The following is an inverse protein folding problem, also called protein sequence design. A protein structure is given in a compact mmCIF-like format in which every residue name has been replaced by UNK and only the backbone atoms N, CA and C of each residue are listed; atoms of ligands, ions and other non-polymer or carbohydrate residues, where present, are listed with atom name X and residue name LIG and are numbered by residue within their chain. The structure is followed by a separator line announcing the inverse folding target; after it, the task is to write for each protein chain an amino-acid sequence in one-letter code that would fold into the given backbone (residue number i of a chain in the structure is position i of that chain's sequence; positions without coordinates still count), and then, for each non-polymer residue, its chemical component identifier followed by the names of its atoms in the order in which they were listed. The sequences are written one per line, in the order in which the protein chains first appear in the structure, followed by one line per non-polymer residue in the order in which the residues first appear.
data_IF_338475784441
#
_entry.id   IF_338475784441
#
_cell.length_a   1.000
_cell.length_b   1.000
_cell.length_c   1.000
_cell.angle_alpha   90.00
_cell.angle_beta   90.00
_cell.angle_gamma   90.00
#
_symmetry.space_group_name_H-M   'P 1'
#
loop_
_entity.id
_entity.type
_entity.pdbx_description
1 polymer ?
#
# COMPACT_ATOMS: atom_id res chain seq x y z
N UNK A 1 -14.08 13.26 2.60
CA UNK A 1 -14.72 11.82 2.13
C UNK A 1 -13.56 11.57 0.66
N UNK A 2 -14.00 10.39 0.50
CA UNK A 2 -13.19 9.85 -0.79
C UNK A 2 -13.96 10.15 -1.99
N UNK A 3 -13.41 10.57 -3.15
CA UNK A 3 -14.09 10.62 -4.11
C UNK A 3 -13.88 9.06 -5.42
N UNK A 4 -14.51 9.52 -6.22
CA UNK A 4 -14.97 8.24 -7.83
C UNK A 4 -13.76 7.95 -8.50
N UNK A 5 -12.50 8.32 -8.23
CA UNK A 5 -11.46 8.31 -9.05
C UNK A 5 -10.88 7.34 -7.99
N UNK A 6 -10.32 6.10 -7.95
CA UNK A 6 -9.74 5.30 -7.15
C UNK A 6 -8.35 4.82 -8.40
N UNK A 7 -7.40 3.81 -7.23
CA UNK A 7 -6.21 3.23 -7.74
C UNK A 7 -7.05 1.60 -7.61
N UNK A 8 -6.72 0.63 -8.45
CA UNK A 8 -7.20 -0.51 -8.86
C UNK A 8 -5.37 -1.52 -9.09
N UNK A 9 -5.59 -2.00 -8.50
CA UNK A 9 -4.35 -3.00 -8.59
C UNK A 9 -5.05 -4.76 -8.67
N UNK A 10 -4.94 -5.57 -9.69
CA UNK A 10 -5.05 -6.68 -10.27
C UNK A 10 -4.05 -7.75 -9.14
N UNK A 11 -3.90 -8.27 -8.34
CA UNK A 11 -2.94 -9.46 -8.41
C UNK A 11 -3.19 -10.90 -8.36
N UNK A 12 -1.81 -11.45 -8.67
CA UNK A 12 -2.09 -13.02 -8.28
C UNK A 12 -1.05 -13.32 -8.08
N UNK A 13 -0.92 -14.14 -6.52
CA UNK A 13 0.58 -14.94 -6.17
C UNK A 13 0.75 -15.76 -7.15
N UNK A 14 2.37 -15.78 -7.14
CA UNK A 14 2.99 -16.65 -7.98
C UNK A 14 3.59 -17.11 -7.19
N UNK A 15 3.13 -18.58 -6.90
CA UNK A 15 3.91 -19.79 -6.00
C UNK A 15 4.99 -20.55 -6.73
N UNK A 16 5.57 -20.23 -7.92
CA UNK A 16 6.70 -20.66 -8.47
C UNK A 16 7.95 -19.89 -8.44
N UNK A 17 7.66 -18.72 -8.14
CA UNK A 17 9.03 -17.68 -8.53
C UNK A 17 8.56 -17.18 -7.17
N UNK A 18 9.76 -16.19 -6.23
CA UNK A 18 9.74 -15.24 -5.19
C UNK A 18 9.82 -13.97 -5.56
N UNK A 19 9.60 -13.52 -7.24
CA UNK A 19 9.61 -12.40 -7.47
C UNK A 19 8.51 -11.32 -6.97
N UNK A 20 8.51 -10.09 -6.77
CA UNK A 20 7.39 -9.46 -6.98
C UNK A 20 7.52 -8.68 -7.71
N UNK A 21 6.65 -8.46 -9.15
CA UNK A 21 6.08 -8.13 -10.14
C UNK A 21 4.87 -6.75 -10.21
N UNK A 22 5.34 -5.81 -10.72
CA UNK A 22 4.74 -4.65 -10.83
C UNK A 22 4.77 -4.25 -12.09
N UNK A 23 3.49 -4.04 -13.10
CA UNK A 23 3.59 -3.06 -14.35
C UNK A 23 2.25 -2.06 -13.56
N UNK A 24 1.85 -1.02 -14.70
CA UNK A 24 1.48 -0.45 -14.99
C UNK A 24 0.48 -0.27 -16.55
N UNK A 25 -0.93 -0.06 -16.51
CA UNK A 25 -1.48 -0.03 -17.53
C UNK A 25 -1.25 1.33 -18.41
N UNK A 26 -0.94 1.92 -17.66
CA UNK A 26 0.17 3.39 -18.64
C UNK A 26 1.29 3.00 -18.70
N UNK A 27 1.87 3.51 -20.37
CA UNK A 27 2.92 2.81 -20.35
C UNK A 27 4.38 4.03 -19.76
N UNK A 28 3.51 5.06 -19.64
CA UNK A 28 4.28 6.14 -18.86
C UNK A 28 4.97 5.51 -17.82
N UNK A 29 4.44 4.73 -16.93
CA UNK A 29 5.08 4.21 -15.63
C UNK A 29 5.81 2.91 -15.96
N UNK A 30 6.97 2.65 -15.92
CA UNK A 30 7.79 1.45 -16.02
C UNK A 30 7.68 0.57 -14.86
N UNK A 31 7.87 -0.92 -14.95
CA UNK A 31 7.45 -1.95 -14.52
C UNK A 31 9.14 -1.76 -13.55
N UNK A 32 8.64 -2.56 -12.17
CA UNK A 32 9.55 -2.81 -11.28
C UNK A 32 9.21 -4.46 -11.17
N UNK A 33 10.34 -4.92 -10.57
CA UNK A 33 10.77 -6.44 -10.57
C UNK A 33 11.79 -6.04 -9.11
N UNK A 34 11.24 -7.27 -8.12
CA UNK A 34 12.32 -7.63 -7.37
C UNK A 34 11.71 -8.66 -6.56
N UNK A 35 13.01 -9.00 -5.75
CA UNK A 35 12.62 -10.39 -4.83
C UNK A 35 13.45 -9.73 -3.26
N UNK A 36 11.67 -9.84 -2.47
CA UNK A 36 11.89 -9.39 -1.07
C UNK A 36 12.88 -10.28 0.15
N UNK A 37 13.17 -9.26 0.97
CA UNK A 37 13.81 -10.23 1.52
C UNK A 37 13.06 -10.58 3.08
N UNK A 38 13.46 -11.13 3.93
CA UNK A 38 12.56 -11.16 5.63
C UNK A 38 12.43 -9.92 5.97
N UNK A 39 11.55 -9.79 7.33
CA UNK A 39 11.79 -8.42 7.73
C UNK A 39 12.43 -7.98 8.37
N UNK A 40 13.62 -8.95 9.16
CA UNK A 40 14.65 -8.89 10.04
C UNK A 40 16.07 -8.35 9.16
N UNK A 41 16.18 -8.62 7.86
CA UNK A 41 17.09 -8.41 6.77
C UNK A 41 16.84 -6.43 5.89
N UNK A 42 15.63 -6.19 6.50
CA UNK A 42 14.63 -5.10 5.27
C UNK A 42 14.23 -5.56 4.31
N UNK A 43 13.14 -6.25 4.32
CA UNK A 43 11.83 -6.50 3.27
C UNK A 43 12.56 -5.94 2.15
N UNK A 44 12.46 -4.52 1.58
CA UNK A 44 12.57 -3.82 0.40
C UNK A 44 13.09 -2.44 0.77
N UNK A 45 14.48 -2.37 0.26
CA UNK A 45 15.13 -1.06 0.06
C UNK A 45 14.29 0.20 -0.49
N UNK A 46 14.67 1.28 -0.20
CA UNK A 46 13.80 2.49 -0.65
C UNK A 46 14.18 3.59 -0.54
N UNK A 47 14.17 4.31 -1.45
CA UNK A 47 15.52 5.57 -1.30
C UNK A 47 14.32 6.60 -1.92
N UNK A 48 13.87 7.07 -0.89
CA UNK A 48 12.93 8.18 -0.61
C UNK A 48 13.37 9.64 -1.04
N UNK A 49 15.12 9.80 -1.34
CA UNK A 49 15.31 10.92 -2.57
C UNK A 49 14.90 10.86 -3.85
N UNK A 50 14.83 9.86 -4.13
CA UNK A 50 14.32 9.40 -5.63
C UNK A 50 13.02 9.74 -5.71
N UNK A 51 12.45 10.58 -6.55
CA UNK A 51 10.94 10.48 -6.59
C UNK A 51 10.20 9.77 -7.90
N UNK A 52 10.05 8.07 -7.59
CA UNK A 52 9.70 7.33 -8.76
C UNK A 52 8.00 6.90 -7.92
N UNK A 53 7.56 6.40 -8.84
CA UNK A 53 6.03 6.09 -8.85
C UNK A 53 5.82 4.28 -7.41
N UNK A 54 7.17 3.57 -8.09
CA UNK A 54 6.95 2.71 -7.61
C UNK A 54 7.65 2.50 -5.39
N UNK A 55 8.44 4.17 -5.58
CA UNK A 55 8.09 3.92 -4.45
C UNK A 55 7.44 3.64 -3.51
N UNK A 56 6.05 4.53 -3.53
CA UNK A 56 4.61 4.20 -3.28
C UNK A 56 4.36 2.52 -2.89
N UNK A 57 4.61 2.06 -4.03
CA UNK A 57 4.15 0.62 -3.72
C UNK A 57 4.92 0.14 -3.05
N UNK A 58 6.49 0.16 -2.93
CA UNK A 58 7.24 -0.74 -2.28
C UNK A 58 6.60 -0.32 -0.70
N UNK A 59 6.84 0.72 -1.05
CA UNK A 59 6.08 1.70 0.44
C UNK A 59 5.30 0.84 1.24
N UNK A 60 3.56 0.92 0.78
CA UNK A 60 3.05 0.12 0.97
C UNK A 60 2.96 -1.31 1.35
N UNK A 61 3.73 -2.64 -0.09
CA UNK A 61 4.43 -3.56 0.26
C UNK A 61 4.93 -3.31 1.99
N UNK A 62 6.14 -3.05 1.72
CA UNK A 62 7.02 -2.69 3.22
C UNK A 62 6.34 -2.55 4.43
N UNK A 63 5.04 -1.74 4.70
CA UNK A 63 4.59 -1.23 5.64
C UNK A 63 4.26 -2.44 6.15
N UNK A 64 3.28 -3.21 5.46
CA UNK A 64 2.61 -4.43 5.93
C UNK A 64 3.20 -5.28 6.74
N UNK A 65 4.46 -5.83 6.11
CA UNK A 65 5.11 -6.52 7.39
C UNK A 65 5.90 -5.95 8.43
N UNK A 66 6.61 -4.87 8.51
CA UNK A 66 6.96 -3.79 9.68
C UNK A 66 5.90 -3.33 10.31
N UNK A 67 4.65 -3.29 10.09
CA UNK A 67 3.47 -2.90 11.64
C UNK A 67 3.20 -4.10 11.83
N UNK A 68 2.77 -5.26 10.90
CA UNK A 68 2.12 -6.60 11.64
C UNK A 68 3.33 -7.62 12.25
N UNK A 69 4.14 -7.02 12.25
CA UNK A 69 5.62 -8.01 12.49
C UNK A 69 5.45 -9.46 12.18
N UNK A 70 5.32 -9.95 10.73
CA UNK A 70 6.09 -10.72 9.69
C UNK A 70 7.01 -11.03 9.16
N UNK A 71 7.83 -11.89 10.42
CA UNK A 71 8.82 -12.45 9.89
C UNK A 71 9.53 -13.58 8.80
N UNK A 72 8.22 -14.20 8.37
CA UNK A 72 7.98 -14.89 7.24
C UNK A 72 8.39 -14.27 5.94
N UNK A 73 9.34 -15.46 5.28
CA UNK A 73 9.38 -14.56 3.66
C UNK A 73 7.90 -14.63 2.91
N UNK A 74 8.11 -13.27 1.91
CA UNK A 74 6.68 -13.08 1.64
C UNK A 74 6.65 -13.71 0.04
N UNK A 75 5.86 -14.02 -0.11
CA UNK A 75 5.58 -14.74 -1.81
C UNK A 75 5.41 -13.76 -2.81
N UNK A 76 5.93 -14.74 -3.77
CA UNK A 76 6.18 -14.00 -5.02
C UNK A 76 4.52 -13.72 -5.41
N UNK A 77 4.51 -12.17 -6.06
CA UNK A 77 3.22 -11.62 -6.53
C UNK A 77 3.31 -10.95 -8.30
N UNK A 78 2.65 -10.98 -8.80
CA UNK A 78 2.26 -10.13 -9.90
C UNK A 78 1.26 -9.47 -10.02
N UNK A 79 1.41 -8.19 -9.95
CA UNK A 79 0.80 -7.05 -10.24
C UNK A 79 0.11 -5.87 -10.92
N UNK A 80 -0.43 -5.83 -11.40
CA UNK A 80 -1.11 -4.38 -12.45
C UNK A 80 -1.49 -3.46 -12.09
N UNK A 81 -1.49 -2.64 -11.94
CA UNK A 81 -1.84 -0.92 -11.50
C UNK A 81 -2.60 -0.55 -12.88
N UNK A 82 -4.10 0.07 -12.26
CA UNK A 82 -4.39 0.92 -13.09
C UNK A 82 -5.41 2.15 -12.01
N UNK A 83 -5.01 3.34 -12.68
CA UNK A 83 -5.64 4.37 -11.82
C UNK A 83 -6.64 5.56 -12.41
N UNK A 84 -7.65 6.15 -11.67
CA UNK A 84 -7.79 7.40 -12.27
C UNK A 84 -7.87 8.53 -11.29
N UNK A 85 -7.51 8.45 -10.45
CA UNK A 85 -6.92 9.62 -9.83
C UNK A 85 -5.89 10.33 -10.34
N UNK A 86 -6.25 11.50 -10.96
CA UNK A 86 -5.01 12.69 -11.01
C UNK A 86 -3.50 12.57 -10.39
N UNK A 87 -2.89 12.65 -11.08
CA UNK A 87 -1.64 12.37 -10.57
C UNK A 87 -1.18 13.95 -10.16
N UNK A 88 -1.06 14.30 -9.28
CA UNK A 88 -0.05 15.47 -8.70
C UNK A 88 -1.78 16.49 -8.45
N UNK A 89 -2.75 16.48 -8.39
CA UNK A 89 -3.95 17.61 -8.67
C UNK A 89 -4.21 17.76 -6.69
N UNK A 90 -3.70 17.47 -5.99
CA UNK A 90 -4.10 17.40 -4.76
C UNK A 90 -5.34 16.81 -4.65
N UNK A 91 -5.53 15.72 -4.81
CA UNK A 91 -6.39 14.56 -4.69
C UNK A 91 -5.80 12.89 -4.08
N UNK A 92 -4.58 13.38 -3.31
CA UNK A 92 -4.05 12.17 -2.76
C UNK A 92 -3.76 10.88 -3.75
N UNK A 93 -3.54 10.80 -4.87
CA UNK A 93 -3.32 9.72 -5.71
C UNK A 93 -2.20 8.70 -5.24
N UNK A 94 -0.96 9.49 -4.55
CA UNK A 94 0.00 8.96 -3.64
C UNK A 94 -0.98 8.08 -2.29
N UNK A 95 -1.34 8.04 -1.60
CA UNK A 95 -1.87 7.79 -0.52
C UNK A 95 -3.06 6.89 -0.95
N UNK A 96 -3.79 6.87 -2.14
CA UNK A 96 -4.66 5.93 -2.95
C UNK A 96 -4.05 5.09 -3.33
N UNK A 97 -2.55 4.78 -3.84
CA UNK A 97 -1.87 4.12 -4.16
C UNK A 97 -1.43 3.34 -3.35
N UNK A 98 -0.92 3.78 -2.33
CA UNK A 98 -0.39 3.23 -0.98
C UNK A 98 -1.52 2.18 -0.19
N UNK A 99 -2.63 2.54 -0.05
CA UNK A 99 -3.95 2.03 0.32
C UNK A 99 -3.77 1.02 -0.50
N UNK A 100 -3.87 0.90 -1.74
CA UNK A 100 -4.37 -0.48 -2.51
C UNK A 100 -3.05 -1.16 -2.83
N UNK A 101 -1.97 -0.98 -2.77
CA UNK A 101 -1.13 -1.70 -2.19
C UNK A 101 -1.10 -2.26 -0.97
N UNK A 102 -1.23 -1.59 -0.17
CA UNK A 102 -1.72 -2.32 1.29
C UNK A 102 -2.73 -3.91 1.17
N UNK A 103 -3.50 -3.48 0.72
CA UNK A 103 -4.99 -3.89 0.67
C UNK A 103 -4.91 -5.31 -0.44
N UNK A 104 -3.66 -4.73 -1.41
CA UNK A 104 -3.06 -6.56 -2.79
C UNK A 104 -2.32 -6.87 -2.03
N UNK A 105 -1.30 -6.61 -0.83
CA UNK A 105 -0.30 -7.01 -0.28
C UNK A 105 -1.60 -8.02 0.60
N UNK A 106 -1.99 -7.36 1.50
CA UNK A 106 -2.95 -8.73 2.66
C UNK A 106 -3.57 -9.55 1.63
N UNK A 107 -4.06 -9.31 0.96
CA UNK A 107 -4.47 -10.35 -0.09
C UNK A 107 -3.83 -11.62 -0.45
N UNK A 108 -2.50 -11.26 -1.15
CA UNK A 108 -1.39 -11.96 -1.86
C UNK A 108 -0.90 -12.53 -0.62
N UNK A 109 -0.93 -11.91 0.83
CA UNK A 109 -0.04 -12.67 1.25
C UNK A 109 -0.61 -13.42 2.64
N UNK A 110 -1.79 -13.48 2.58
CA UNK A 110 -3.04 -13.71 3.40
C UNK A 110 -2.86 -15.30 4.07
N UNK A 111 -1.67 -15.73 4.09
CA UNK A 111 -1.12 -17.05 4.43
C UNK A 111 -0.35 -17.04 5.87
N UNK A 112 0.30 -15.89 5.60
CA UNK A 112 1.63 -15.44 6.51
C UNK A 112 0.94 -14.23 7.48
N UNK A 113 -0.35 -14.00 7.42
CA UNK A 113 -1.14 -13.29 8.76
C UNK A 113 -1.75 -14.46 9.81
N UNK A 114 -0.79 -13.13 10.70
CA UNK A 114 -1.44 -14.13 12.53
C UNK A 114 -2.88 -14.92 12.45
N UNK A 115 -2.69 -15.86 12.71
CA UNK A 115 -4.34 -16.89 12.50
C UNK A 115 -5.53 -16.90 11.21
N UNK A 116 -4.46 -16.03 10.19
CA UNK A 116 -5.11 -16.19 9.02
C UNK A 116 -5.99 -15.14 9.01
N UNK A 117 -6.31 -13.98 9.98
CA UNK A 117 -7.03 -13.24 9.96
C UNK A 117 -6.85 -11.70 9.77
N UNK A 118 -7.98 -11.31 8.85
CA UNK A 118 -7.72 -9.73 8.02
C UNK A 118 -7.83 -8.64 8.75
N UNK A 119 -6.40 -8.04 8.44
CA UNK A 119 -6.46 -6.38 9.35
C UNK A 119 -8.10 -5.59 9.60
N UNK A 120 -8.59 -4.98 10.61
CA UNK A 120 -9.16 -4.10 10.60
C UNK A 120 -9.15 -3.30 9.56
N UNK A 121 -10.23 -2.36 9.06
CA UNK A 121 -10.06 -1.24 8.39
C UNK A 121 -9.12 -0.10 8.91
N UNK A 122 -9.26 0.08 10.28
CA UNK A 122 -8.47 1.51 11.19
C UNK A 122 -7.17 0.78 11.55
N UNK A 123 -6.92 -0.48 11.26
CA UNK A 123 -5.15 -1.65 11.22
C UNK A 123 -4.99 -0.89 9.61
N UNK A 124 -5.80 -1.46 8.84
CA UNK A 124 -5.23 -0.95 7.10
C UNK A 124 -4.90 0.95 7.43
N UNK A 125 -5.69 1.33 7.76
CA UNK A 125 -5.57 3.06 7.30
C UNK A 125 -4.17 3.11 8.57
N UNK A 126 -3.96 2.98 9.66
CA UNK A 126 -2.75 3.08 10.72
C UNK A 126 -1.45 2.54 9.59
N UNK A 127 -1.51 1.15 9.29
CA UNK A 127 -0.37 0.29 8.15
C UNK A 127 -0.14 1.67 6.87
N UNK A 128 -1.62 1.88 6.74
CA UNK A 128 -1.03 2.80 5.10
C UNK A 128 -0.44 4.45 5.59
N UNK A 129 -0.80 5.04 6.58
CA UNK A 129 -0.13 5.92 7.20
C UNK A 129 1.39 5.74 7.10
N UNK A 130 1.32 4.48 8.40
CA UNK A 130 3.30 4.73 8.39
C UNK A 130 3.83 4.36 7.47
N UNK A 131 3.49 3.55 6.19
CA UNK A 131 4.11 2.77 5.17
C UNK A 131 4.37 4.12 4.31
N UNK A 132 3.59 5.29 3.72
CA UNK A 132 3.68 6.11 2.90
C UNK A 132 5.03 6.95 3.12
N UNK A 133 4.87 7.02 5.13
CA UNK A 133 6.58 7.65 5.15
C UNK A 133 7.92 7.32 4.38
N UNK A 134 7.74 6.17 4.66
CA UNK A 134 8.97 5.35 3.93
C UNK A 134 9.39 5.27 2.62
N UNK A 135 8.08 6.76 1.64
CA UNK A 135 8.54 7.40 0.29
C UNK A 135 8.76 9.00 0.23
N UNK A 136 9.03 9.12 1.21
CA UNK A 136 9.22 10.36 2.29
C UNK A 136 8.56 11.48 1.94
N UNK A 137 7.23 11.17 2.31
CA UNK A 137 6.22 12.32 2.41
C UNK A 137 6.22 12.11 3.89
N UNK A 138 6.05 13.64 4.29
CA UNK A 138 5.84 13.85 5.90
C UNK A 138 4.48 13.96 5.91
N UNK A 139 3.60 13.13 5.79
CA UNK A 139 2.39 13.79 6.05
C UNK A 139 1.65 13.23 6.85
N UNK A 140 0.26 13.80 7.41
CA UNK A 140 -0.12 13.23 8.45
C UNK A 140 -1.04 11.93 7.83
N UNK A 141 -2.35 11.44 8.55
CA UNK A 141 -3.32 10.25 8.15
C UNK A 141 -4.46 10.71 7.77
N UNK A 142 -5.12 11.85 7.11
CA UNK A 142 -6.10 12.69 6.74
C UNK A 142 -6.56 11.48 5.34
N UNK A 143 -5.89 11.24 4.09
CA UNK A 143 -5.53 11.17 3.13
C UNK A 143 -5.58 9.31 3.33
N UNK A 144 -5.37 8.78 3.89
CA UNK A 144 -5.16 7.07 4.07
C UNK A 144 -6.47 6.59 4.48
N UNK A 145 -6.65 7.55 5.62
CA UNK A 145 -8.02 6.99 6.71
C UNK A 145 -9.20 7.61 5.75
N UNK A 146 -9.47 8.24 5.01
CA UNK A 146 -10.60 8.70 4.04
C UNK A 146 -10.75 8.09 3.20
N UNK A 147 -9.40 7.37 2.30
CA UNK A 147 -9.03 6.24 1.30
C UNK A 147 -9.43 5.00 1.89
N UNK A 148 -9.23 4.39 3.23
CA UNK A 148 -9.90 3.06 4.01
C UNK A 148 -11.54 3.85 4.12
N UNK A 149 -12.17 4.41 5.09
CA UNK A 149 -12.82 4.71 6.22
C UNK A 149 -13.86 5.29 5.66
N UNK A 150 -13.95 5.82 4.68
CA UNK A 150 -14.91 6.77 3.71
C UNK A 150 -16.13 5.48 3.37
N UNK A 151 -17.63 5.98 3.54
CA UNK A 151 -18.75 5.32 2.95
C UNK A 151 -19.67 5.67 2.24
N UNK A 152 -19.83 5.32 1.06
CA UNK A 152 -20.79 6.04 -0.31
C UNK A 152 -21.39 7.20 0.42
N UNK A 153 -21.78 8.02 -0.40
CA UNK A 153 -22.51 9.27 0.29
C UNK A 153 -22.53 10.38 0.83
N UNK A 154 -21.21 9.66 2.40
CA UNK A 154 -21.08 10.60 3.53
C UNK A 154 -19.76 11.37 3.68
N UNK A 155 -19.38 11.87 4.20
CA UNK A 155 -18.20 12.94 4.64
C UNK A 155 -18.16 11.90 6.26
N UNK A 156 -16.60 12.02 6.06
CA UNK A 156 -16.35 11.16 7.14
C UNK A 156 -15.27 12.21 8.31
N UNK A 157 -15.63 12.38 8.97
CA UNK A 157 -15.16 13.13 10.37
C UNK A 157 -13.64 12.26 11.20
N UNK A 158 -12.68 12.76 10.54
CA UNK A 158 -11.41 11.94 11.12
C UNK A 158 -10.79 12.54 12.35
N UNK A 159 -10.61 11.74 13.66
CA UNK A 159 -10.03 12.40 14.87
C UNK A 159 -8.46 11.61 15.01
N UNK A 160 -7.80 12.06 15.19
CA UNK A 160 -6.39 11.17 15.42
C UNK A 160 -5.99 11.21 17.11
N UNK A 161 -6.64 12.35 17.46
CA UNK A 161 -5.79 12.13 19.02
C UNK A 161 -7.36 12.19 19.90
N UNK A 162 -7.32 11.00 20.86
CA UNK A 162 -6.20 10.61 21.52
C UNK A 162 -5.85 9.18 20.56
N UNK A 163 -6.72 8.37 19.63
CA UNK A 163 -6.40 7.42 19.15
C UNK A 163 -7.03 7.84 17.98
N UNK A 164 -6.85 7.26 16.58
CA UNK A 164 -7.44 7.00 15.70
C UNK A 164 -8.98 6.11 15.80
N UNK A 165 -10.20 7.09 15.45
CA UNK A 165 -11.56 6.95 15.45
C UNK A 165 -12.26 6.21 14.10
#
# INVERSE_FOLDING_TARGET
MAIEDDCLIAVAVDEDHPTIKLANVNPKYPSLEFIPKSRQEGIVAINPEVHVWTNYFLAGFRGLFDELGLDQKPKGMLCLMSGTVPSGAGLSSSSAFVCCTVNATVMAQRSLLPNQQLPSAHELATISIHAEQYAGAMIGGMDQTASILSKPQAALFIEFHPVLK
#
